data_IF_990186579332
#
_entry.id   IF_990186579332
#
_cell.length_a   1.000
_cell.length_b   1.000
_cell.length_c   1.000
_cell.angle_alpha   90.00
_cell.angle_beta   90.00
_cell.angle_gamma   90.00
#
_symmetry.space_group_name_H-M   'P 1'
#
loop_
_entity.id
_entity.type
_entity.pdbx_description
1 polymer ?
#
# COMPACT_ATOMS: atom_id res chain seq x y z
N UNK A 1 -22.58 -6.63 -9.13
CA UNK A 1 -21.74 -5.61 -8.77
C UNK A 1 -20.51 -4.87 -8.70
N UNK A 2 -19.73 -6.08 -8.76
CA UNK A 2 -18.23 -5.70 -8.68
C UNK A 2 -17.99 -4.81 -9.81
N UNK A 3 -18.43 -4.14 -10.79
CA UNK A 3 -17.58 -2.90 -12.10
C UNK A 3 -17.82 -1.60 -11.44
N UNK A 4 -18.86 -1.25 -10.85
CA UNK A 4 -19.19 0.07 -10.32
C UNK A 4 -17.95 0.79 -9.75
N UNK A 5 -17.83 0.12 -8.27
CA UNK A 5 -16.08 0.36 -7.44
C UNK A 5 -15.05 1.10 -8.58
N UNK A 6 -14.78 0.10 -9.35
CA UNK A 6 -13.61 0.11 -10.00
C UNK A 6 -13.97 1.66 -11.47
N UNK A 7 -14.52 1.64 -11.65
CA UNK A 7 -15.34 2.73 -12.51
C UNK A 7 -15.52 4.22 -11.54
N UNK A 8 -15.74 3.99 -10.44
CA UNK A 8 -15.71 5.20 -9.23
C UNK A 8 -14.18 5.16 -8.85
N UNK A 9 -13.36 4.43 -8.73
CA UNK A 9 -12.18 4.80 -8.28
C UNK A 9 -11.26 5.27 -9.87
N UNK A 10 -11.46 4.67 -10.76
CA UNK A 10 -10.96 5.36 -11.98
C UNK A 10 -11.19 6.74 -11.77
N UNK A 11 -12.65 7.20 -11.73
CA UNK A 11 -13.15 8.44 -11.51
C UNK A 11 -12.70 9.52 -10.91
N UNK A 12 -12.21 8.98 -9.44
CA UNK A 12 -11.58 9.47 -8.02
C UNK A 12 -10.15 9.84 -8.43
N UNK A 13 -9.20 8.68 -9.25
CA UNK A 13 -8.02 9.12 -9.83
C UNK A 13 -7.82 10.20 -10.70
N UNK A 14 -8.76 9.97 -11.98
CA UNK A 14 -9.11 11.14 -12.98
C UNK A 14 -9.25 12.56 -12.37
N UNK A 15 -10.00 12.56 -11.24
CA UNK A 15 -10.45 13.90 -10.70
C UNK A 15 -9.07 14.51 -9.58
N UNK A 16 -8.70 13.66 -8.80
CA UNK A 16 -7.43 13.76 -8.49
C UNK A 16 -5.58 14.49 -9.47
N UNK A 17 -6.02 13.43 -10.88
CA UNK A 17 -5.16 14.23 -11.70
C UNK A 17 -5.30 15.45 -12.27
N UNK A 18 -6.54 15.78 -12.23
CA UNK A 18 -6.96 17.08 -12.96
C UNK A 18 -6.77 18.32 -11.54
N UNK A 19 -6.57 17.54 -10.43
CA UNK A 19 -6.39 18.84 -9.50
C UNK A 19 -5.22 18.92 -9.31
N UNK A 20 -4.43 17.94 -9.33
CA UNK A 20 -2.92 17.77 -9.43
C UNK A 20 -2.14 18.54 -10.53
N UNK A 21 -2.68 18.49 -11.41
CA UNK A 21 -2.02 18.96 -13.19
C UNK A 21 -1.39 20.51 -12.72
N UNK A 22 -1.86 21.04 -12.57
CA UNK A 22 -2.20 22.65 -12.08
C UNK A 22 -0.69 22.96 -11.70
N UNK A 23 -0.30 22.03 -10.74
CA UNK A 23 0.57 22.32 -9.58
C UNK A 23 1.62 21.80 -10.26
N UNK A 24 2.15 20.61 -11.37
CA UNK A 24 3.30 19.97 -12.31
C UNK A 24 4.01 21.52 -12.73
N UNK A 25 3.08 22.43 -13.37
CA UNK A 25 3.46 23.30 -14.17
C UNK A 25 3.60 25.12 -13.61
N UNK A 26 3.15 24.79 -12.19
CA UNK A 26 3.29 25.96 -11.24
C UNK A 26 4.51 26.30 -10.42
N UNK A 27 4.87 27.46 -10.53
CA UNK A 27 5.82 27.26 -9.47
C UNK A 27 7.16 27.34 -9.50
N UNK A 28 8.36 28.13 -9.55
CA UNK A 28 9.43 27.73 -9.93
C UNK A 28 10.36 26.81 -8.99
N UNK A 29 11.32 26.13 -8.77
CA UNK A 29 11.60 25.25 -7.98
C UNK A 29 12.29 26.50 -6.53
N UNK A 30 11.51 25.38 -5.09
CA UNK A 30 12.39 24.98 -4.33
C UNK A 30 13.97 24.95 -4.13
N UNK A 31 14.59 25.79 -3.08
CA UNK A 31 15.67 25.69 -2.79
C UNK A 31 16.40 23.95 -3.02
N UNK A 32 16.09 23.38 -2.13
CA UNK A 32 15.95 21.65 -2.02
C UNK A 32 15.40 20.78 -3.09
N UNK A 33 14.09 21.82 -4.11
CA UNK A 33 14.11 20.60 -5.38
C UNK A 33 15.11 20.91 -6.75
N UNK A 34 15.60 22.21 -6.33
CA UNK A 34 16.66 22.29 -6.99
C UNK A 34 17.92 21.90 -6.84
N UNK A 35 18.37 21.57 -5.50
CA UNK A 35 19.16 20.79 -5.24
C UNK A 35 18.96 19.35 -5.84
N UNK A 36 18.01 18.44 -5.73
CA UNK A 36 17.61 17.03 -5.88
C UNK A 36 17.75 16.97 -7.20
N UNK A 37 17.26 18.01 -7.81
CA UNK A 37 16.97 18.23 -9.29
C UNK A 37 18.56 18.00 -10.18
N UNK A 38 19.53 18.70 -9.22
CA UNK A 38 21.09 19.10 -9.69
C UNK A 38 21.91 17.91 -9.66
N UNK A 39 21.81 17.02 -8.54
CA UNK A 39 21.70 15.52 -8.46
C UNK A 39 21.42 14.76 -9.40
N UNK A 40 19.89 14.60 -9.65
CA UNK A 40 19.30 13.84 -10.45
C UNK A 40 20.18 13.88 -11.91
N UNK A 41 20.57 15.23 -11.98
CA UNK A 41 21.07 15.35 -13.14
C UNK A 41 22.23 15.10 -13.71
N UNK A 42 23.48 14.77 -12.62
CA UNK A 42 24.37 14.14 -12.17
C UNK A 42 24.72 12.76 -12.33
N UNK A 43 23.65 11.97 -12.38
CA UNK A 43 23.29 10.77 -12.38
C UNK A 43 22.79 10.57 -13.78
N UNK A 44 21.93 11.33 -14.61
CA UNK A 44 21.06 11.12 -15.75
C UNK A 44 22.19 10.88 -16.88
N UNK A 45 23.12 12.06 -16.66
CA UNK A 45 24.64 12.47 -17.60
C UNK A 45 25.38 11.20 -17.22
N UNK A 46 25.51 10.52 -16.10
CA UNK A 46 26.87 9.13 -15.93
C UNK A 46 27.62 10.06 -15.02
N UNK A 47 27.93 11.81 -15.15
CA UNK A 47 29.05 12.10 -14.43
C UNK A 47 29.19 11.68 -13.04
N UNK A 48 28.25 11.71 -11.90
CA UNK A 48 28.51 11.00 -10.92
C UNK A 48 27.36 10.20 -10.32
N UNK A 49 27.06 8.73 -10.93
CA UNK A 49 25.98 7.68 -10.78
C UNK A 49 25.84 7.70 -9.28
N UNK A 50 26.84 7.67 -8.48
CA UNK A 50 26.24 7.16 -6.93
C UNK A 50 26.57 8.39 -6.07
N UNK A 51 26.55 9.83 -6.40
CA UNK A 51 26.64 10.94 -6.15
C UNK A 51 27.58 10.96 -4.28
N UNK A 52 28.66 10.34 -4.35
CA UNK A 52 30.46 10.12 -3.68
C UNK A 52 30.63 11.64 -3.72
N UNK A 53 30.39 12.28 -5.10
CA UNK A 53 30.91 13.61 -4.29
C UNK A 53 29.93 14.94 -3.62
N UNK A 54 28.89 14.04 -3.79
CA UNK A 54 27.82 15.22 -3.13
C UNK A 54 27.59 14.97 -1.27
N UNK A 55 27.08 16.07 -0.52
CA UNK A 55 27.14 15.68 0.64
C UNK A 55 25.15 15.68 0.82
N UNK A 56 25.15 14.19 0.70
CA UNK A 56 23.65 13.24 0.40
C UNK A 56 23.15 13.19 1.89
N UNK A 57 22.39 14.03 2.25
CA UNK A 57 21.35 13.50 3.58
C UNK A 57 20.40 12.59 3.18
N UNK A 58 19.43 12.46 2.17
CA UNK A 58 18.66 11.67 2.01
C UNK A 58 18.36 10.61 1.13
N UNK A 59 17.92 9.24 1.56
CA UNK A 59 17.96 8.12 1.03
C UNK A 59 17.80 8.90 -0.83
N UNK A 60 18.92 7.74 -1.82
CA UNK A 60 18.54 8.45 -3.26
C UNK A 60 17.35 8.08 -4.14
N UNK A 61 16.90 7.08 -3.54
CA UNK A 61 15.69 6.29 -4.34
C UNK A 61 14.93 7.52 -5.59
N UNK A 62 14.61 8.65 -5.07
CA UNK A 62 14.41 10.22 -5.78
C UNK A 62 15.25 10.58 -6.44
N UNK A 63 16.73 10.81 -6.45
CA UNK A 63 17.08 11.23 -7.25
C UNK A 63 17.24 10.38 -8.40
N UNK A 64 17.71 8.94 -8.57
CA UNK A 64 17.46 7.95 -9.69
C UNK A 64 15.44 7.88 -10.36
N UNK A 65 14.77 8.16 -9.79
CA UNK A 65 13.39 8.52 -10.28
C UNK A 65 13.40 9.65 -11.27
N UNK A 66 14.17 10.81 -10.64
CA UNK A 66 14.55 11.90 -11.17
C UNK A 66 15.33 11.62 -12.25
N UNK A 67 16.23 11.18 -12.07
CA UNK A 67 17.35 10.59 -13.50
C UNK A 67 16.60 9.79 -14.46
N UNK A 68 15.72 8.96 -14.41
CA UNK A 68 14.80 8.04 -15.27
C UNK A 68 14.64 9.09 -16.28
N UNK A 69 13.83 10.51 -15.60
CA UNK A 69 13.25 11.11 -16.84
C UNK A 69 13.74 12.27 -17.53
N UNK A 70 14.65 12.41 -17.17
CA UNK A 70 15.60 13.69 -17.81
C UNK A 70 15.62 13.27 -19.42
N UNK A 71 16.27 11.82 -19.31
CA UNK A 71 16.94 11.95 -20.58
C UNK A 71 15.39 11.77 -21.90
N UNK A 72 14.22 11.49 -21.21
CA UNK A 72 12.88 11.58 -22.00
C UNK A 72 12.26 13.14 -22.13
N UNK A 73 12.55 13.95 -20.88
CA UNK A 73 11.75 14.75 -21.02
C UNK A 73 12.91 16.20 -21.13
N UNK A 74 14.14 16.02 -20.86
CA UNK A 74 15.65 17.00 -20.69
C UNK A 74 14.88 17.67 -19.02
N UNK A 75 16.34 18.63 -18.68
CA UNK A 75 16.43 18.76 -17.03
C UNK A 75 15.44 20.10 -17.23
N UNK A 76 13.85 19.09 -17.38
CA UNK A 76 13.30 20.86 -16.92
C UNK A 76 12.56 20.39 -15.32
N UNK A 77 11.91 21.38 -15.19
CA UNK A 77 11.18 21.32 -13.65
C UNK A 77 9.94 20.42 -13.68
N UNK A 78 9.24 20.16 -14.39
CA UNK A 78 7.97 19.24 -14.31
C UNK A 78 8.48 17.63 -14.48
N UNK A 79 9.70 17.41 -15.12
CA UNK A 79 10.14 16.47 -14.98
C UNK A 79 10.89 15.58 -13.52
N UNK A 80 11.08 16.82 -12.82
CA UNK A 80 12.39 16.42 -11.37
C UNK A 80 10.88 16.01 -10.62
N UNK A 81 9.37 16.71 -10.94
CA UNK A 81 8.13 16.46 -10.30
C UNK A 81 7.42 14.99 -10.41
N UNK A 82 7.62 14.63 -11.56
CA UNK A 82 7.03 13.20 -12.34
C UNK A 82 6.90 12.33 -11.54
N UNK A 83 8.24 11.91 -10.97
CA UNK A 83 7.79 10.90 -9.57
C UNK A 83 7.11 10.92 -8.18
N UNK A 84 7.07 12.02 -7.77
CA UNK A 84 6.33 12.11 -6.81
C UNK A 84 4.84 12.32 -7.24
N UNK A 85 4.58 12.54 -8.01
CA UNK A 85 2.92 13.34 -9.40
C UNK A 85 2.62 11.84 -9.16
N UNK A 86 3.64 10.86 -10.03
CA UNK A 86 2.99 9.66 -10.09
C UNK A 86 2.52 9.10 -8.68
N UNK A 87 3.58 8.87 -7.54
CA UNK A 87 3.51 8.14 -6.10
C UNK A 87 2.09 9.13 -5.72
N UNK A 88 1.82 10.35 -5.77
CA UNK A 88 0.61 10.55 -5.43
C UNK A 88 -0.57 10.14 -6.02
N UNK A 89 -0.30 9.84 -7.12
CA UNK A 89 -1.72 9.91 -7.78
C UNK A 89 -1.82 8.31 -7.86
N UNK A 90 -1.06 7.15 -7.46
CA UNK A 90 -0.94 5.68 -7.01
C UNK A 90 -1.27 5.78 -5.81
N UNK A 91 -0.72 6.40 -5.23
CA UNK A 91 -1.67 6.90 -3.86
C UNK A 91 -2.63 6.33 -2.96
N UNK A 92 -3.57 7.09 -4.32
CA UNK A 92 -5.19 7.14 -4.24
C UNK A 92 -5.53 5.58 -4.34
N UNK A 93 -5.56 4.77 -5.22
CA UNK A 93 -6.10 3.23 -5.66
C UNK A 93 -5.33 2.62 -4.41
N UNK A 94 -4.39 3.06 -3.76
CA UNK A 94 -3.27 2.17 -2.86
C UNK A 94 -4.12 2.07 -1.40
N UNK A 95 -4.27 3.11 -1.21
CA UNK A 95 -5.10 3.41 0.44
C UNK A 95 -6.59 2.58 -0.08
N UNK A 96 -7.20 2.86 -1.22
CA UNK A 96 -8.40 1.72 -0.80
C UNK A 96 -7.89 0.20 -1.39
N UNK A 97 -7.23 0.14 -1.79
CA UNK A 97 -6.75 -1.01 -1.07
C UNK A 97 -6.15 -1.89 0.29
N UNK A 98 -5.54 -0.60 0.47
CA UNK A 98 -5.42 -1.33 2.04
C UNK A 98 -6.61 -0.98 2.53
N UNK A 99 -7.61 0.03 3.13
CA UNK A 99 -8.76 0.14 3.79
C UNK A 99 -9.38 -1.41 3.28
N UNK A 100 -9.10 -1.82 2.27
CA UNK A 100 -10.22 -3.34 1.97
C UNK A 100 -9.41 -3.86 2.66
N UNK A 101 -8.17 -4.62 2.72
CA UNK A 101 -7.28 -5.51 3.39
C UNK A 101 -8.10 -5.18 5.20
N UNK A 102 -8.13 -4.34 5.77
CA UNK A 102 -8.17 -3.86 6.71
C UNK A 102 -9.97 -4.39 7.49
N UNK A 103 -10.65 -3.44 6.49
CA UNK A 103 -12.22 -4.16 6.78
C UNK A 103 -12.04 -5.92 5.85
N UNK A 104 -11.50 -6.61 5.36
CA UNK A 104 -11.74 -7.97 5.60
C UNK A 104 -11.85 -8.76 6.98
N UNK A 105 -10.77 -8.35 7.46
CA UNK A 105 -10.15 -8.80 9.13
C UNK A 105 -10.94 -8.11 10.14
N UNK A 106 -11.47 -7.19 10.01
CA UNK A 106 -12.66 -6.44 11.09
C UNK A 106 -13.82 -6.95 10.87
N UNK A 107 -14.66 -7.99 11.48
CA UNK A 107 -16.00 -7.83 11.61
C UNK A 107 -16.88 -6.91 11.77
N UNK A 108 -16.37 -5.61 11.59
CA UNK A 108 -16.80 -4.52 11.81
C UNK A 108 -18.09 -4.71 10.87
N UNK A 109 -19.09 -5.00 11.39
CA UNK A 109 -20.24 -4.52 10.93
C UNK A 109 -20.67 -4.12 9.13
N UNK A 110 -21.93 -4.68 9.17
CA UNK A 110 -22.77 -4.68 7.99
C UNK A 110 -23.06 -3.18 7.69
N UNK A 111 -23.05 -2.46 8.85
CA UNK A 111 -23.55 -0.95 8.95
C UNK A 111 -22.01 -0.20 7.94
N UNK A 112 -21.33 -0.56 7.93
CA UNK A 112 -20.26 0.06 6.91
C UNK A 112 -20.27 -0.67 5.81
N UNK A 113 -21.20 -0.99 5.30
CA UNK A 113 -21.06 -1.68 3.98
C UNK A 113 -22.47 -0.56 3.27
N UNK A 114 -22.81 0.17 3.70
CA UNK A 114 -23.49 1.24 3.27
C UNK A 114 -23.06 2.42 2.64
N UNK A 115 -21.79 2.90 3.14
CA UNK A 115 -21.04 3.58 2.95
C UNK A 115 -19.68 2.81 2.39
N UNK A 116 -18.86 2.82 0.98
CA UNK A 116 -18.05 2.06 0.43
C UNK A 116 -16.53 2.95 1.40
N UNK A 117 -16.75 2.30 2.43
CA UNK A 117 -15.31 2.89 3.36
C UNK A 117 -14.06 3.08 2.88
N UNK A 118 -13.37 1.51 1.43
CA UNK A 118 -12.43 2.06 0.70
C UNK A 118 -12.70 2.85 0.19
N UNK A 119 -13.56 3.53 -0.56
CA UNK A 119 -14.06 4.68 -1.37
C UNK A 119 -14.05 5.99 -1.19
N UNK A 120 -14.22 6.11 0.18
CA UNK A 120 -13.80 7.34 1.11
C UNK A 120 -12.67 7.65 1.50
N UNK A 121 -11.85 6.73 2.02
CA UNK A 121 -10.52 6.78 2.16
C UNK A 121 -9.64 7.36 0.86
N UNK A 122 -10.32 6.63 -0.55
CA UNK A 122 -9.59 7.02 -1.33
C UNK A 122 -9.95 8.26 -1.34
N UNK A 123 -10.84 8.92 -1.35
CA UNK A 123 -11.71 10.63 -1.64
C UNK A 123 -10.91 11.32 -0.57
N UNK A 124 -11.07 10.42 0.40
CA UNK A 124 -10.29 11.18 1.40
C UNK A 124 -8.32 12.03 0.90
N UNK A 125 -7.83 10.90 0.70
CA UNK A 125 -5.92 11.33 0.10
C UNK A 125 -6.47 11.76 -1.22
N UNK A 126 -7.63 11.93 -2.17
CA UNK A 126 -7.52 12.42 -3.28
C UNK A 126 -7.74 13.95 -3.01
N UNK A 127 -9.14 14.24 -2.23
CA UNK A 127 -9.00 15.73 -2.54
C UNK A 127 -8.20 16.09 -0.85
N UNK A 128 -7.34 15.27 -0.39
CA UNK A 128 -6.77 16.29 1.22
C UNK A 128 -5.75 17.10 0.69
N UNK A 129 -5.51 18.46 0.71
CA UNK A 129 -4.55 19.73 0.31
C UNK A 129 -3.17 19.64 0.47
N UNK A 130 -2.71 18.60 1.30
CA UNK A 130 -1.79 18.46 1.96
C UNK A 130 -0.79 17.19 0.94
N UNK A 131 -1.88 16.42 0.25
CA UNK A 131 -1.53 15.55 -0.90
C UNK A 131 -1.26 16.33 -2.15
N UNK A 132 -2.81 17.26 -2.20
CA UNK A 132 -2.62 18.22 -3.89
C UNK A 132 -1.25 19.31 -3.43
N UNK A 133 -0.84 19.67 -3.03
CA UNK A 133 -0.04 20.47 -2.72
C UNK A 133 1.21 19.93 -2.87
N UNK A 134 2.00 18.60 -2.40
CA UNK A 134 3.03 18.33 -2.62
C UNK A 134 3.39 16.93 -3.42
N UNK A 135 2.11 16.83 -3.75
CA UNK A 135 2.01 16.11 -5.68
C UNK A 135 3.00 16.40 -6.48
N UNK A 136 2.87 17.89 -6.49
CA UNK A 136 3.69 18.73 -7.69
C UNK A 136 4.83 19.10 -7.19
N UNK A 137 5.43 18.42 -6.16
CA UNK A 137 6.49 18.60 -5.72
C UNK A 137 8.03 17.86 -5.74
N UNK A 138 9.34 17.81 -6.18
CA UNK A 138 10.34 17.10 -6.48
C UNK A 138 10.72 16.94 -4.77
N UNK A 139 10.12 16.60 -3.45
CA UNK A 139 10.75 15.94 -2.73
C UNK A 139 10.85 14.59 -2.03
N UNK A 140 11.02 14.35 -1.06
CA UNK A 140 10.94 12.76 -0.75
C UNK A 140 10.19 12.46 0.08
N UNK A 141 8.93 13.43 0.70
CA UNK A 141 7.30 13.33 1.27
C UNK A 141 6.52 12.37 0.78
N UNK A 142 6.13 12.87 -0.73
CA UNK A 142 5.15 12.14 -1.49
C UNK A 142 5.20 10.34 -1.25
N UNK A 143 6.66 10.46 -1.95
CA UNK A 143 7.57 9.02 -2.40
C UNK A 143 7.36 8.37 -1.34
N UNK A 144 7.77 8.63 0.00
CA UNK A 144 8.19 7.97 1.23
C UNK A 144 6.14 7.62 1.79
N UNK A 145 5.40 8.66 1.69
CA UNK A 145 4.44 8.26 2.46
C UNK A 145 3.57 7.28 1.31
N UNK A 146 4.13 7.14 -0.05
CA UNK A 146 3.67 6.06 -1.31
C UNK A 146 4.43 4.42 -0.40
N UNK A 147 5.17 4.88 -0.12
CA UNK A 147 6.10 3.32 -0.15
C UNK A 147 5.78 2.86 1.42
N UNK A 148 5.29 3.56 1.78
CA UNK A 148 5.01 3.18 3.54
C UNK A 148 3.59 3.12 3.75
N UNK A 149 2.21 3.39 2.94
CA UNK A 149 1.59 2.64 2.65
C UNK A 149 1.32 1.61 1.78
N UNK A 150 2.25 1.38 0.65
CA UNK A 150 2.66 -0.07 0.32
C UNK A 150 3.21 -1.16 1.42
N UNK A 151 3.89 -1.28 2.06
CA UNK A 151 4.60 -1.99 2.76
C UNK A 151 3.26 -2.48 4.36
N UNK A 152 2.73 -0.99 4.62
CA UNK A 152 1.36 -1.67 5.48
C UNK A 152 0.07 -1.88 4.40
N UNK A 153 -0.15 -1.97 3.29
CA UNK A 153 -0.71 -2.48 2.32
C UNK A 153 -0.70 -4.11 2.43
N UNK A 154 1.42 -4.48 1.96
CA UNK A 154 1.63 -5.64 1.80
C UNK A 154 1.46 -6.36 3.25
N UNK A 155 1.59 -6.05 4.36
CA UNK A 155 1.35 -6.39 5.38
C UNK A 155 -0.08 -7.29 5.97
N UNK A 156 -0.89 -6.34 5.56
CA UNK A 156 -2.43 -6.53 5.93
C UNK A 156 -2.45 -7.02 4.64
N UNK A 157 -2.17 -7.75 3.51
CA UNK A 157 -2.55 -8.58 2.33
C UNK A 157 -1.90 -10.09 3.12
N UNK A 158 -0.98 -10.12 3.62
CA UNK A 158 -0.27 -11.45 4.53
C UNK A 158 -0.57 -11.83 5.75
N UNK A 159 -1.58 -11.04 6.52
CA UNK A 159 -2.21 -11.24 7.69
C UNK A 159 -3.22 -12.36 7.75
N UNK A 160 -4.07 -12.15 6.02
CA UNK A 160 -5.46 -13.12 5.60
C UNK A 160 -4.66 -14.65 6.06
N UNK A 161 -5.49 -14.94 6.55
CA UNK A 161 -5.26 -16.33 6.63
C UNK A 161 -6.02 -17.20 5.34
N UNK A 162 -4.41 -17.47 5.08
CA UNK A 162 -4.20 -18.81 3.69
C UNK A 162 -5.83 -19.58 3.65
N UNK A 163 -6.47 -19.14 3.24
CA UNK A 163 -7.92 -19.95 3.04
C UNK A 163 -7.94 -21.82 2.77
N UNK A 164 -7.70 -22.30 4.01
CA UNK A 164 -7.29 -23.50 3.89
C UNK A 164 -8.34 -23.94 2.81
N UNK A 165 -7.68 -25.08 1.90
CA UNK A 165 -8.17 -25.70 1.13
C UNK A 165 -8.35 -26.54 1.87
N UNK A 166 -10.09 -26.85 2.01
CA UNK A 166 -10.62 -27.58 2.89
C UNK A 166 -10.81 -28.69 1.83
N UNK A 167 -9.86 -29.89 2.97
CA UNK A 167 -9.69 -30.95 2.39
C UNK A 167 -11.19 -31.68 2.80
N UNK A 168 -11.88 -31.87 1.59
CA UNK A 168 -13.18 -32.20 1.54
C UNK A 168 -12.75 -33.65 1.80
N UNK A 169 -13.91 -34.19 3.18
CA UNK A 169 -13.92 -35.00 4.10
C UNK A 169 -14.86 -36.40 3.21
N UNK A 170 -14.73 -36.18 1.89
CA UNK A 170 -15.61 -36.90 1.25
C UNK A 170 -14.79 -37.92 0.42
N UNK A 171 -13.51 -38.22 0.63
CA UNK A 171 -12.62 -39.28 0.15
C UNK A 171 -12.33 -40.40 1.10
N UNK A 172 -12.79 -40.49 2.28
CA UNK A 172 -13.03 -41.53 2.99
C UNK A 172 -14.37 -42.31 2.89
N UNK A 173 -14.82 -42.90 1.78
CA UNK A 173 -15.32 -44.08 1.88
C UNK A 173 -15.42 -45.18 2.75
N UNK A 174 -16.11 -45.42 3.53
CA UNK A 174 -15.83 -46.03 4.95
C UNK A 174 -16.02 -47.63 4.19
N UNK A 175 -15.24 -48.81 3.97
CA UNK A 175 -15.53 -49.68 3.42
C UNK A 175 -16.40 -50.72 4.71
N UNK A 176 -17.32 -50.78 4.38
CA UNK A 176 -18.58 -51.59 5.76
C UNK A 176 -18.45 -53.13 5.35
N UNK A 177 -17.60 -53.96 5.99
CA UNK A 177 -17.47 -55.05 5.72
C UNK A 177 -16.94 -56.01 6.73
N UNK A 178 -18.04 -56.44 7.33
CA UNK A 178 -17.05 -57.69 8.24
C UNK A 178 -16.91 -57.56 9.75
N UNK A 179 -18.40 -58.14 10.92
CA UNK A 179 -18.40 -58.96 11.81
C UNK A 179 -17.32 -58.26 12.95
N UNK A 180 -18.33 -57.88 14.10
CA UNK A 180 -17.37 -57.98 15.45
C UNK A 180 -17.01 -59.18 16.36
N UNK A 181 -16.19 -59.08 17.39
CA UNK A 181 -16.92 -59.15 18.37
C UNK A 181 -15.64 -58.45 19.65
N UNK A 182 -17.06 -57.24 20.29
CA UNK A 182 -16.45 -57.13 21.85
C UNK A 182 -15.10 -56.97 22.04
N UNK A 183 -14.66 -55.51 22.22
CA UNK A 183 -13.96 -55.35 23.58
C UNK A 183 -14.00 -54.49 24.53
N UNK A 184 -13.65 -54.21 25.73
CA UNK A 184 -14.81 -53.84 27.00
C UNK A 184 -14.03 -52.04 27.17
N UNK A 185 -14.71 -50.89 27.63
CA UNK A 185 -14.72 -49.88 27.81
C UNK A 185 -13.63 -49.62 28.60
N UNK A 186 -12.36 -49.17 29.10
CA UNK A 186 -12.20 -48.28 30.18
C UNK A 186 -12.73 -46.75 30.55
N UNK A 187 -13.07 -47.16 31.60
CA UNK A 187 -13.67 -45.51 32.42
C UNK A 187 -12.56 -44.63 32.04
N UNK A 188 -12.96 -42.84 32.38
CA UNK A 188 -12.39 -41.89 32.11
C UNK A 188 -11.59 -41.56 32.98
N UNK A 189 -10.57 -40.40 32.96
CA UNK A 189 -11.05 -39.22 33.29
C UNK A 189 -10.30 -38.34 33.02
N UNK A 190 -11.29 -36.82 32.87
CA UNK A 190 -10.33 -35.63 32.75
C UNK A 190 -9.41 -35.29 33.74
N UNK A 191 -8.14 -34.73 32.84
CA UNK A 191 -8.33 -33.10 33.36
C UNK A 191 -7.99 -32.14 32.64
N UNK A 192 -8.35 -30.79 33.32
CA UNK A 192 -7.97 -29.06 33.05
C UNK A 192 -7.76 -28.85 31.68
N UNK A 193 -8.16 -27.77 31.04
CA UNK A 193 -7.96 -26.61 31.03
C UNK A 193 -6.46 -26.47 31.43
N UNK A 194 -5.65 -25.45 30.91
CA UNK A 194 -5.28 -24.39 31.01
C UNK A 194 -5.44 -22.77 30.17
N UNK A 195 -6.01 -21.90 31.31
CA UNK A 195 -5.64 -20.80 30.25
C UNK A 195 -4.64 -19.89 29.90
N UNK A 196 -4.95 -19.91 28.70
CA UNK A 196 -3.55 -18.63 27.13
C UNK A 196 -4.27 -17.27 27.55
N UNK A 197 -4.98 -16.36 28.10
CA UNK A 197 -4.09 -15.55 28.96
C UNK A 197 -3.19 -14.82 27.47
N UNK A 198 -3.38 -14.56 26.19
CA UNK A 198 -2.73 -13.51 25.68
C UNK A 198 -3.37 -12.12 26.04
N UNK A 199 -3.21 -11.79 26.96
CA UNK A 199 -3.13 -10.00 27.19
C UNK A 199 -1.42 -9.71 27.12
N UNK A 200 -0.81 -9.00 25.92
CA UNK A 200 0.14 -8.24 25.81
C UNK A 200 0.24 -7.97 24.34
N UNK A 201 0.00 -6.99 23.39
CA UNK A 201 0.58 -6.47 22.18
C UNK A 201 0.04 -4.93 22.33
N UNK A 202 0.14 -4.32 23.18
CA UNK A 202 0.33 -2.88 23.65
C UNK A 202 1.77 -3.03 23.53
N UNK A 203 2.51 -1.43 23.33
CA UNK A 203 3.85 -1.16 23.09
C UNK A 203 4.77 -1.78 22.06
N UNK A 204 4.78 -1.08 20.97
CA UNK A 204 6.31 -0.72 20.45
C UNK A 204 6.16 0.87 19.03
N UNK A 205 6.35 1.86 19.35
CA UNK A 205 6.53 3.27 18.50
C UNK A 205 5.46 3.71 18.89
#
# INVERSE_FOLDING_TARGET
MMKWWRWTLVGLVLLAFFLRLRGLFANTFHADEALFASWARLIAVWRDPLLVTQPVDKPPLLFYLQALFYPLQGPVEWAARLPDFIASLLLVPLTAVFARYLERESQVSQISQIFSGPLMAAAFVAFSPLTIQFSATAFTDPLLTFWLTASLAALAASCLPMRGKTVRRDDVSFDQGDTAPSRPYPSSPHPSLPHLLISSFFFFL
#
